data_IF_143370043112
#
_entry.id   IF_143370043112
#
_cell.length_a   1.000
_cell.length_b   1.000
_cell.length_c   1.000
_cell.angle_alpha   90.00
_cell.angle_beta   90.00
_cell.angle_gamma   90.00
#
_symmetry.space_group_name_H-M   'P 1'
#
loop_
_entity.id
_entity.type
_entity.pdbx_description
1 polymer ?
#
# COMPACT_ATOMS: atom_id res chain seq x y z
N UNK A 1 -13.14 17.38 36.51
CA UNK A 1 -12.35 17.13 35.81
C UNK A 1 -13.03 17.68 34.17
N UNK A 2 -12.53 18.19 33.37
CA UNK A 2 -12.22 19.37 32.22
C UNK A 2 -13.30 18.62 31.45
N UNK A 3 -14.32 19.47 30.88
CA UNK A 3 -14.97 19.18 29.70
C UNK A 3 -14.66 18.56 28.49
N UNK A 4 -13.42 18.71 28.07
CA UNK A 4 -12.61 18.45 26.83
C UNK A 4 -12.28 16.55 27.81
N UNK A 5 -11.58 16.48 28.83
CA UNK A 5 -11.18 15.02 29.46
C UNK A 5 -12.59 14.19 29.20
N UNK A 6 -13.41 14.78 29.87
CA UNK A 6 -15.07 14.19 29.53
C UNK A 6 -15.39 13.89 28.66
N UNK A 7 -15.43 14.51 27.67
CA UNK A 7 -15.34 14.30 26.36
C UNK A 7 -14.59 13.27 25.75
N UNK A 8 -13.30 13.33 25.71
CA UNK A 8 -12.36 12.28 25.40
C UNK A 8 -12.54 10.87 25.80
N UNK A 9 -13.05 11.17 27.25
CA UNK A 9 -13.29 9.55 28.19
C UNK A 9 -14.43 9.06 26.91
N UNK A 10 -15.70 10.18 27.18
CA UNK A 10 -16.94 9.35 26.31
C UNK A 10 -16.85 8.89 25.07
N UNK A 11 -15.86 9.00 23.93
CA UNK A 11 -15.20 9.19 22.87
C UNK A 11 -14.29 7.70 23.13
N UNK A 12 -13.87 7.03 23.71
CA UNK A 12 -12.99 6.03 24.35
C UNK A 12 -13.46 5.33 24.57
N UNK A 13 -14.63 5.39 26.03
CA UNK A 13 -15.83 4.28 26.26
C UNK A 13 -16.51 3.80 24.70
N UNK A 14 -17.28 4.65 24.09
CA UNK A 14 -18.12 4.49 23.19
C UNK A 14 -17.26 3.93 21.79
N UNK A 15 -15.64 3.98 21.82
CA UNK A 15 -15.09 3.32 20.53
C UNK A 15 -14.86 1.77 20.67
N UNK A 16 -15.70 1.20 21.74
CA UNK A 16 -15.65 -0.39 21.67
C UNK A 16 -14.11 -0.89 22.20
N UNK A 17 -13.11 -0.20 22.50
CA UNK A 17 -11.67 -0.73 22.76
C UNK A 17 -11.68 -2.08 23.44
N UNK A 18 -12.69 -1.83 24.58
CA UNK A 18 -12.64 -3.02 25.82
C UNK A 18 -13.51 -4.34 25.13
N UNK A 19 -13.81 -4.06 24.57
CA UNK A 19 -14.97 -5.09 23.77
C UNK A 19 -13.73 -6.34 22.97
N UNK A 20 -12.57 -5.43 22.43
CA UNK A 20 -11.81 -6.30 21.30
C UNK A 20 -10.55 -6.91 22.46
N UNK A 21 -10.59 -6.54 23.82
CA UNK A 21 -9.83 -7.03 24.43
C UNK A 21 -9.20 -8.62 24.79
N UNK A 22 -10.90 -9.30 24.84
CA UNK A 22 -10.38 -10.70 24.80
C UNK A 22 -10.10 -11.62 23.56
N UNK A 23 -10.72 -10.40 22.01
CA UNK A 23 -10.38 -11.24 20.86
C UNK A 23 -8.86 -10.94 20.65
N UNK A 24 -8.00 -9.55 21.20
CA UNK A 24 -6.67 -9.34 21.16
C UNK A 24 -5.78 -10.80 21.76
N UNK A 25 -6.05 -11.03 22.40
CA UNK A 25 -5.71 -12.43 23.42
C UNK A 25 -5.60 -13.37 22.53
N UNK A 26 -6.26 -13.79 21.72
CA UNK A 26 -6.56 -15.27 21.34
C UNK A 26 -5.94 -14.91 19.71
N UNK A 27 -6.14 -13.69 19.10
CA UNK A 27 -5.97 -12.95 17.55
C UNK A 27 -4.50 -12.33 18.09
N UNK A 28 -3.73 -12.49 18.60
CA UNK A 28 -2.19 -11.22 19.28
C UNK A 28 -1.22 -11.50 18.30
N UNK A 29 -1.06 -13.29 17.72
CA UNK A 29 0.07 -13.71 17.06
C UNK A 29 -0.02 -12.62 15.79
N UNK A 30 -1.23 -12.98 15.12
CA UNK A 30 -1.14 -12.55 13.72
C UNK A 30 -1.58 -11.34 13.64
N UNK A 31 -2.12 -10.44 15.15
CA UNK A 31 -2.44 -8.85 14.66
C UNK A 31 -0.97 -8.41 14.63
N UNK A 32 -0.24 -9.05 15.80
CA UNK A 32 1.18 -8.23 15.76
C UNK A 32 2.39 -8.68 14.24
N UNK A 33 2.19 -9.56 13.87
CA UNK A 33 3.11 -9.65 12.35
C UNK A 33 2.58 -8.84 11.40
N UNK A 34 1.05 -8.75 11.53
CA UNK A 34 0.54 -7.66 10.51
C UNK A 34 0.88 -6.11 10.90
N UNK A 35 0.97 -5.91 12.45
CA UNK A 35 1.65 -4.45 12.93
C UNK A 35 3.03 -4.25 12.35
N UNK A 36 3.48 -5.14 12.59
CA UNK A 36 5.33 -5.31 12.24
C UNK A 36 5.19 -5.42 11.07
N UNK A 37 4.75 -6.11 10.40
CA UNK A 37 4.90 -6.30 8.73
C UNK A 37 4.52 -4.31 8.29
N UNK A 38 3.55 -3.36 8.17
CA UNK A 38 3.94 -2.34 8.57
C UNK A 38 4.99 -1.64 8.40
N UNK A 39 5.64 -1.60 9.74
CA UNK A 39 6.78 -1.24 10.03
C UNK A 39 8.09 -1.77 9.55
N UNK A 40 8.07 -3.33 8.66
CA UNK A 40 8.64 -3.42 8.07
C UNK A 40 8.97 -2.96 6.61
N UNK A 41 7.90 -2.64 5.88
CA UNK A 41 7.01 -2.05 4.48
C UNK A 41 8.19 -0.14 4.87
N UNK A 42 7.38 -0.31 6.01
CA UNK A 42 8.37 1.45 6.27
C UNK A 42 9.68 1.56 5.95
N UNK A 43 10.51 0.36 6.65
CA UNK A 43 11.85 0.50 6.92
C UNK A 43 12.48 0.18 5.49
N UNK A 44 11.91 -1.08 4.80
CA UNK A 44 12.84 -1.32 3.36
C UNK A 44 13.32 -0.46 2.53
N UNK A 45 12.22 0.81 2.34
CA UNK A 45 12.85 1.80 1.27
C UNK A 45 13.47 2.44 1.72
N UNK A 46 14.15 2.84 3.30
CA UNK A 46 15.46 4.08 3.64
C UNK A 46 16.63 3.00 3.55
N UNK A 47 16.21 1.98 3.96
CA UNK A 47 17.49 0.88 3.92
C UNK A 47 18.05 0.61 2.51
N UNK A 48 17.17 0.88 1.37
CA UNK A 48 18.17 0.92 0.13
C UNK A 48 18.79 2.13 -0.70
N UNK A 49 18.65 3.23 0.45
CA UNK A 49 19.08 4.37 -0.06
C UNK A 49 20.31 4.43 0.59
N UNK A 50 21.51 4.58 -0.23
CA UNK A 50 22.98 4.99 0.92
C UNK A 50 22.74 5.72 1.23
N UNK A 51 23.79 5.40 2.38
CA UNK A 51 23.48 7.07 3.50
C UNK A 51 24.98 7.82 3.06
N UNK A 52 25.56 7.41 2.81
CA UNK A 52 27.11 8.61 2.38
C UNK A 52 26.81 9.88 0.92
N UNK A 53 26.03 9.30 -0.02
CA UNK A 53 25.70 10.17 -1.01
C UNK A 53 25.01 11.09 -0.64
N UNK A 54 25.45 12.37 -0.74
CA UNK A 54 24.88 13.84 -0.78
C UNK A 54 24.02 14.29 -1.56
N UNK A 55 23.52 13.13 -2.62
CA UNK A 55 22.42 13.28 -3.60
C UNK A 55 21.32 12.30 -2.92
N UNK A 56 21.15 11.94 -1.90
CA UNK A 56 20.74 11.20 -1.67
C UNK A 56 19.43 11.82 -0.95
N UNK A 57 19.29 12.65 0.08
CA UNK A 57 18.11 13.44 0.30
C UNK A 57 17.43 13.63 -1.07
N UNK A 58 18.31 14.61 -1.54
CA UNK A 58 17.36 15.04 -3.07
C UNK A 58 17.19 13.95 -4.09
N UNK A 59 17.31 12.76 -3.69
CA UNK A 59 16.74 11.61 -4.40
C UNK A 59 15.03 11.01 -3.72
N UNK A 60 15.24 10.93 -2.23
CA UNK A 60 14.36 10.54 -1.34
C UNK A 60 12.97 11.24 -1.97
N UNK A 61 13.04 12.59 -2.07
CA UNK A 61 12.55 13.72 -2.03
C UNK A 61 11.87 13.73 -3.15
N UNK A 62 12.09 12.65 -4.53
CA UNK A 62 11.90 13.14 -5.84
C UNK A 62 11.43 11.48 -6.66
N UNK A 63 11.26 10.55 -5.64
CA UNK A 63 10.65 9.54 -6.07
C UNK A 63 9.47 9.60 -5.89
N UNK A 64 8.64 9.53 -6.87
CA UNK A 64 7.01 9.41 -6.49
C UNK A 64 6.42 8.50 -5.94
N UNK A 65 7.20 7.19 -5.74
CA UNK A 65 6.89 5.61 -4.93
C UNK A 65 6.85 6.20 -3.86
N UNK A 66 8.43 6.95 -3.25
CA UNK A 66 8.26 7.43 -1.96
C UNK A 66 7.58 8.67 -1.18
N UNK A 67 6.93 9.02 -2.22
CA UNK A 67 5.69 10.19 -1.30
C UNK A 67 4.61 9.11 -1.15
N UNK A 68 4.15 8.43 -1.87
CA UNK A 68 3.02 7.65 -1.95
C UNK A 68 3.36 6.43 -0.67
N UNK A 69 4.42 6.18 -0.42
CA UNK A 69 4.59 5.31 0.67
C UNK A 69 4.55 5.71 2.04
N UNK A 70 4.81 6.86 2.39
CA UNK A 70 4.61 7.72 3.37
C UNK A 70 2.93 7.51 3.75
N UNK A 71 1.96 7.77 2.79
CA UNK A 71 0.33 7.82 2.67
C UNK A 71 0.21 6.27 3.14
N UNK A 72 0.79 5.30 2.39
CA UNK A 72 0.51 4.22 2.11
C UNK A 72 0.74 3.11 4.26
N UNK A 73 1.83 4.01 4.58
CA UNK A 73 2.11 3.74 5.79
C UNK A 73 0.98 4.12 6.38
N UNK A 74 0.59 5.17 7.12
CA UNK A 74 -0.19 6.16 7.06
C UNK A 74 -1.62 5.66 7.72
N UNK A 75 -2.17 5.23 6.44
CA UNK A 75 -3.56 4.33 6.26
C UNK A 75 -3.59 3.20 6.77
N UNK A 76 -2.22 2.37 6.70
CA UNK A 76 -2.15 1.12 7.14
C UNK A 76 -2.44 1.37 8.80
N UNK A 77 -1.32 2.08 9.76
CA UNK A 77 -1.90 2.12 10.72
C UNK A 77 -2.95 2.76 11.12
N UNK A 78 -3.50 3.66 10.58
CA UNK A 78 -5.10 4.21 10.63
C UNK A 78 -5.73 3.38 10.79
N UNK A 79 -5.57 2.23 9.83
CA UNK A 79 -6.51 1.14 9.98
C UNK A 79 -6.94 0.29 11.15
N UNK A 80 -5.27 0.10 11.78
CA UNK A 80 -5.31 -0.84 12.47
C UNK A 80 -5.90 0.14 13.88
N UNK A 81 -5.89 1.24 14.03
CA UNK A 81 -6.35 1.91 15.04
C UNK A 81 -8.00 1.42 14.91
N UNK A 82 -8.26 1.32 14.03
CA UNK A 82 -10.15 1.63 14.05
C UNK A 82 -10.12 0.31 13.89
N UNK A 83 -9.69 -0.80 13.25
CA UNK A 83 -9.94 -2.48 13.54
C UNK A 83 -10.15 -2.51 15.26
N UNK A 84 -8.98 -1.96 16.11
CA UNK A 84 -9.13 -2.25 17.59
C UNK A 84 -9.93 -1.33 18.10
N UNK A 85 -10.48 -0.37 17.84
CA UNK A 85 -12.10 0.28 17.57
C UNK A 85 -13.22 -0.19 17.55
N UNK A 86 -13.07 -1.52 16.93
CA UNK A 86 -14.32 -2.41 16.44
C UNK A 86 -15.09 -1.85 14.95
N UNK A 87 -14.27 -0.53 14.23
CA UNK A 87 -14.70 0.01 13.17
C UNK A 87 -14.09 -0.52 12.24
N UNK A 88 -14.37 -1.70 11.76
CA UNK A 88 -14.25 -2.87 11.03
C UNK A 88 -14.53 -2.26 9.44
N UNK A 89 -15.91 -1.80 9.70
CA UNK A 89 -16.16 -1.04 8.14
C UNK A 89 -14.86 0.23 7.48
N UNK A 90 -14.44 0.89 8.61
CA UNK A 90 -13.93 2.09 8.24
C UNK A 90 -12.51 1.51 8.19
N UNK A 91 -11.72 0.31 8.81
CA UNK A 91 -10.47 -0.28 8.98
C UNK A 91 -10.31 -0.46 7.92
N UNK A 92 -11.20 -1.45 6.87
CA UNK A 92 -11.40 -2.23 5.70
C UNK A 92 -11.42 -1.02 4.57
N UNK A 93 -12.38 0.33 4.48
CA UNK A 93 -12.06 1.11 3.81
C UNK A 93 -10.97 1.86 3.73
N UNK A 94 -9.72 1.73 5.00
CA UNK A 94 -8.63 2.12 4.57
C UNK A 94 -7.67 1.29 4.09
N UNK A 95 -7.79 0.11 4.39
CA UNK A 95 -6.97 -0.76 3.65
C UNK A 95 -6.82 -0.63 2.76
N UNK A 96 -8.32 0.02 1.53
CA UNK A 96 -8.59 -0.22 0.15
C UNK A 96 -7.93 1.00 -0.08
N UNK A 97 -8.30 2.13 0.68
CA UNK A 97 -6.70 3.18 0.18
C UNK A 97 -5.62 2.93 0.23
N UNK A 98 -5.08 2.37 1.36
CA UNK A 98 -3.82 1.97 1.01
C UNK A 98 -3.13 1.66 0.06
N UNK A 99 -4.16 0.20 -0.52
CA UNK A 99 -3.69 -0.27 -1.72
C UNK A 99 -3.58 0.46 -2.88
N UNK A 100 -4.68 1.17 -2.99
CA UNK A 100 -5.01 2.29 -4.10
C UNK A 100 -3.73 3.01 -4.51
N UNK A 101 -3.54 3.76 -3.18
CA UNK A 101 -2.11 4.62 -2.98
C UNK A 101 -0.64 4.00 -3.26
N UNK A 102 -0.48 2.81 -2.85
CA UNK A 102 0.52 2.23 -3.49
C UNK A 102 0.19 1.74 -4.67
N UNK A 103 -0.03 1.04 -5.17
CA UNK A 103 -0.30 0.90 -6.63
C UNK A 103 0.07 2.25 -7.63
N UNK A 104 -1.10 3.30 -7.25
CA UNK A 104 -0.80 4.55 -8.04
C UNK A 104 0.84 5.14 -7.62
N UNK A 105 1.30 5.29 -6.37
CA UNK A 105 3.01 5.12 -6.39
C UNK A 105 3.78 4.38 -7.50
N UNK A 106 3.67 3.57 -7.38
CA UNK A 106 4.18 2.40 -8.31
C UNK A 106 4.29 2.39 -9.35
N UNK A 107 3.04 2.47 -9.72
CA UNK A 107 2.27 3.17 -11.56
C UNK A 107 3.10 4.61 -11.42
N UNK A 108 3.08 5.38 -11.27
CA UNK A 108 3.74 6.63 -11.62
C UNK A 108 5.14 7.23 -11.47
N UNK A 109 5.97 5.82 -10.14
CA UNK A 109 7.40 5.73 -10.54
C UNK A 109 7.87 5.01 -11.68
N UNK A 110 7.43 3.74 -11.75
CA UNK A 110 7.45 3.33 -13.16
C UNK A 110 7.61 3.95 -13.98
N UNK A 111 6.31 4.82 -14.49
CA UNK A 111 6.17 5.45 -15.94
C UNK A 111 6.88 6.65 -15.76
N UNK A 112 8.00 6.86 -14.66
CA UNK A 112 8.91 8.23 -14.76
C UNK A 112 9.69 7.57 -15.53
N UNK A 113 10.29 6.45 -15.60
CA UNK A 113 11.46 5.63 -16.21
C UNK A 113 10.86 5.14 -18.11
N UNK A 114 12.24 5.43 -18.61
CA UNK A 114 11.87 5.49 -20.10
C UNK A 114 11.64 3.69 -20.75
N UNK A 115 12.21 3.18 -19.64
CA UNK A 115 12.10 1.51 -19.99
C UNK A 115 10.34 0.78 -19.95
N UNK A 116 10.33 1.59 -18.70
CA UNK A 116 8.47 1.15 -18.47
C UNK A 116 7.58 2.00 -19.73
N UNK A 117 8.40 3.41 -19.77
CA UNK A 117 7.14 3.77 -20.67
C UNK A 117 7.16 3.46 -21.79
N UNK A 118 8.33 2.79 -22.70
CA UNK A 118 8.29 2.25 -23.75
C UNK A 118 7.72 0.90 -23.88
N UNK A 119 7.63 0.20 -22.71
CA UNK A 119 6.67 -1.36 -22.70
C UNK A 119 5.98 -0.83 -22.07
N UNK A 120 4.20 -0.60 -22.60
CA UNK A 120 2.94 -0.93 -22.33
C UNK A 120 1.68 -0.73 -22.68
N UNK A 121 2.26 -2.23 -22.80
CA UNK A 121 1.39 -2.81 -23.88
C UNK A 121 -0.42 -2.62 -22.75
N UNK A 122 -0.61 -2.88 -21.87
CA UNK A 122 -2.02 -2.26 -21.68
C UNK A 122 -2.34 -0.84 -21.89
N UNK A 123 -1.50 0.04 -21.76
CA UNK A 123 -2.05 1.54 -21.91
C UNK A 123 -2.47 1.59 -23.22
N UNK A 124 -1.47 1.01 -23.99
CA UNK A 124 -1.40 0.90 -25.71
C UNK A 124 -3.23 0.42 -25.99
N UNK A 125 -3.30 -0.92 -25.30
CA UNK A 125 -4.69 -1.33 -25.66
C UNK A 125 -6.32 -0.34 -24.76
N UNK A 126 -5.56 0.31 -23.92
CA UNK A 126 -6.63 0.83 -23.16
C UNK A 126 -6.90 2.07 -23.55
N UNK A 127 -8.21 2.24 -23.33
CA UNK A 127 -8.78 3.96 -24.30
C UNK A 127 -8.08 5.10 -23.00
N UNK A 128 -7.88 4.64 -21.65
CA UNK A 128 -7.52 5.33 -20.79
C UNK A 128 -5.73 5.10 -21.00
N UNK A 129 -5.51 4.64 -21.16
CA UNK A 129 -4.01 4.40 -21.33
C UNK A 129 -3.36 4.97 -23.00
N UNK A 130 -4.81 5.26 -24.05
CA UNK A 130 -3.92 6.29 -24.57
C UNK A 130 -4.12 7.70 -24.46
N UNK A 131 -5.14 8.02 -23.28
CA UNK A 131 -5.57 9.64 -22.83
C UNK A 131 -3.81 9.36 -22.18
N UNK A 132 -3.38 8.74 -21.61
CA UNK A 132 -2.78 8.71 -20.69
C UNK A 132 -0.89 8.82 -21.28
N UNK A 133 -1.20 8.85 -22.42
CA UNK A 133 0.19 8.27 -23.48
C UNK A 133 0.03 10.02 -24.16
N UNK A 134 -0.82 10.07 -24.59
CA UNK A 134 -0.97 11.38 -25.38
C UNK A 134 -0.91 12.23 -24.46
N UNK A 135 -1.14 12.95 -23.00
CA UNK A 135 -1.00 13.49 -22.03
C UNK A 135 1.02 13.79 -21.70
N UNK A 136 1.46 12.53 -21.40
CA UNK A 136 2.70 12.40 -21.60
C UNK A 136 3.50 13.32 -22.32
N UNK A 137 2.67 12.95 -24.00
CA UNK A 137 3.20 13.45 -25.06
C UNK A 137 3.08 15.42 -25.26
N UNK A 138 2.07 15.74 -24.80
CA UNK A 138 1.66 17.04 -24.64
C UNK A 138 2.85 17.39 -23.66
N UNK A 139 2.92 16.64 -22.52
CA UNK A 139 4.05 17.45 -21.00
C UNK A 139 5.16 17.46 -21.93
N UNK A 140 6.17 16.30 -22.34
CA UNK A 140 7.47 16.62 -23.09
C UNK A 140 7.35 17.25 -23.76
N UNK A 141 6.28 17.43 -25.18
CA UNK A 141 6.30 18.77 -26.05
C UNK A 141 6.88 20.26 -25.05
N UNK A 142 6.12 20.35 -24.56
CA UNK A 142 6.04 21.71 -23.58
C UNK A 142 7.65 21.98 -22.47
N UNK A 143 7.88 20.91 -22.58
CA UNK A 143 9.02 20.40 -21.40
C UNK A 143 10.20 19.48 -21.84
N UNK A 144 10.56 19.70 -23.01
CA UNK A 144 11.36 18.58 -23.40
C UNK A 144 12.43 18.30 -22.65
N UNK A 145 12.96 19.14 -21.68
CA UNK A 145 14.12 18.53 -20.90
C UNK A 145 13.24 17.60 -20.05
N UNK A 146 12.31 17.83 -19.89
CA UNK A 146 11.08 16.57 -18.62
C UNK A 146 11.74 15.37 -18.48
N UNK A 147 11.48 14.66 -19.90
CA UNK A 147 11.92 13.36 -20.04
C UNK A 147 12.80 13.09 -19.58
N UNK A 148 14.07 13.39 -19.76
CA UNK A 148 15.56 12.99 -19.16
C UNK A 148 15.68 13.82 -17.80
N UNK A 149 14.86 14.71 -17.01
CA UNK A 149 14.75 14.74 -15.97
C UNK A 149 14.18 13.55 -15.01
N UNK A 150 12.94 13.26 -15.63
CA UNK A 150 12.63 12.00 -15.28
C UNK A 150 13.09 10.48 -15.15
N UNK A 151 13.90 10.75 -16.21
CA UNK A 151 15.10 8.99 -16.16
C UNK A 151 16.05 9.32 -15.00
N UNK A 152 16.43 10.39 -14.86
CA UNK A 152 17.34 10.65 -13.18
C UNK A 152 16.48 10.75 -12.00
N UNK A 153 15.28 11.41 -11.97
CA UNK A 153 14.30 11.47 -10.50
C UNK A 153 13.22 11.61 -11.12
N UNK A 154 12.23 10.72 -11.07
CA UNK A 154 10.57 10.14 -10.73
C UNK A 154 10.43 11.21 -10.02
N UNK A 155 9.96 11.88 -9.61
CA UNK A 155 9.38 13.18 -8.86
C UNK A 155 9.60 14.92 -9.30
N UNK A 156 9.76 14.48 -10.38
CA UNK A 156 10.23 15.54 -11.52
C UNK A 156 8.79 15.52 -12.06
N UNK A 157 8.05 14.67 -12.13
CA UNK A 157 6.48 14.28 -12.94
C UNK A 157 5.68 15.22 -11.44
N UNK A 158 5.84 15.08 -10.15
CA UNK A 158 5.19 15.73 -9.08
C UNK A 158 5.47 17.42 -8.96
N UNK A 159 6.53 17.84 -9.34
CA UNK A 159 6.92 18.97 -9.38
C UNK A 159 6.64 19.86 -10.82
N UNK A 160 6.42 19.29 -11.57
CA UNK A 160 6.46 19.84 -12.67
C UNK A 160 4.96 19.63 -13.37
N UNK A 161 4.63 18.62 -12.51
CA UNK A 161 2.98 18.17 -13.27
C UNK A 161 1.85 17.61 -12.78
N UNK A 162 2.63 17.58 -11.24
CA UNK A 162 1.67 17.22 -9.91
C UNK A 162 0.62 17.92 -9.33
N UNK A 163 0.92 19.04 -9.92
CA UNK A 163 -0.98 20.02 -9.56
C UNK A 163 -1.48 20.04 -10.98
N UNK A 164 -1.14 19.01 -11.93
CA UNK A 164 -2.06 18.60 -13.11
C UNK A 164 -2.65 17.31 -13.38
N UNK A 165 -1.53 16.28 -12.56
CA UNK A 165 -1.88 14.71 -12.18
C UNK A 165 -3.20 14.99 -11.41
N UNK A 166 -3.11 15.68 -10.51
CA UNK A 166 -4.85 16.07 -9.48
C UNK A 166 -5.76 16.46 -10.93
N UNK A 167 -5.59 16.87 -12.37
CA UNK A 167 -7.07 17.08 -12.51
C UNK A 167 -7.46 15.44 -12.36
N UNK A 168 -8.97 15.69 -12.14
CA UNK A 168 -9.63 14.32 -11.77
C UNK A 168 -10.10 13.44 -12.61
N UNK A 169 -10.25 14.69 -14.42
CA UNK A 169 -10.21 13.76 -15.22
C UNK A 169 -9.46 12.27 -15.86
N UNK A 170 -7.98 12.53 -15.05
CA UNK A 170 -6.91 11.82 -14.97
C UNK A 170 -6.57 10.88 -13.81
N UNK A 171 -7.22 9.79 -13.59
CA UNK A 171 -7.66 8.99 -13.27
C UNK A 171 -7.37 7.74 -13.45
N UNK A 172 -6.49 6.93 -13.85
CA UNK A 172 -6.62 5.20 -14.85
C UNK A 172 -7.09 4.41 -13.14
N UNK A 173 -7.90 3.90 -13.81
CA UNK A 173 -8.80 2.75 -13.20
C UNK A 173 -7.62 1.86 -12.36
N UNK A 174 -8.78 1.49 -11.03
CA UNK A 174 -7.25 0.31 -10.48
C UNK A 174 -6.71 -1.02 -11.24
N UNK A 175 -7.98 -1.23 -11.59
CA UNK A 175 -7.80 -2.09 -12.97
C UNK A 175 -6.08 -2.26 -13.72
N UNK A 176 -6.57 -0.77 -14.59
CA UNK A 176 -5.17 -0.74 -15.54
C UNK A 176 -4.04 -0.63 -14.84
N UNK A 177 -4.46 0.24 -13.24
CA UNK A 177 -2.77 0.15 -12.66
C UNK A 177 -2.35 -1.39 -12.62
N UNK A 178 -3.12 -2.56 -11.76
CA UNK A 178 -2.80 -3.32 -11.64
C UNK A 178 -2.17 -4.26 -12.87
N UNK A 179 -2.81 -4.26 -13.62
CA UNK A 179 -2.36 -5.09 -15.29
C UNK A 179 -1.20 -4.44 -15.72
N UNK A 180 -1.00 -3.32 -16.24
CA UNK A 180 0.04 -2.66 -16.40
C UNK A 180 1.36 -2.90 -15.08
N UNK A 181 1.24 -2.56 -14.11
CA UNK A 181 2.55 -3.07 -13.67
C UNK A 181 2.80 -4.39 -13.51
N UNK A 182 1.69 -5.58 -13.59
CA UNK A 182 1.97 -7.04 -13.87
C UNK A 182 2.49 -7.29 -15.15
N UNK A 183 2.08 -6.22 -16.12
CA UNK A 183 3.00 -6.13 -17.62
C UNK A 183 4.63 -5.99 -16.93
N UNK A 184 4.81 -4.85 -16.20
CA UNK A 184 6.08 -4.66 -16.14
C UNK A 184 7.12 -5.34 -14.94
N UNK A 185 6.11 -6.11 -14.58
CA UNK A 185 7.08 -7.41 -13.60
C UNK A 185 7.03 -7.34 -11.98
N UNK A 186 6.25 -5.43 -11.61
CA UNK A 186 6.55 -5.17 -10.29
C UNK A 186 6.28 -6.14 -9.53
N UNK A 187 5.30 -6.95 -9.45
CA UNK A 187 4.33 -8.25 -9.27
C UNK A 187 5.47 -9.21 -8.47
N UNK A 188 6.33 -9.60 -9.30
CA UNK A 188 7.38 -10.59 -9.61
C UNK A 188 7.63 -10.49 -7.52
N UNK A 189 7.75 -11.72 -6.55
CA UNK A 189 7.42 -13.40 -7.80
C UNK A 189 5.72 -14.05 -7.51
N UNK A 190 4.70 -12.90 -7.44
CA UNK A 190 3.80 -13.66 -6.68
C UNK A 190 2.92 -13.68 -8.12
N UNK A 191 2.82 -15.32 -7.75
CA UNK A 191 2.02 -15.97 -9.06
C UNK A 191 0.56 -15.02 -9.33
N UNK A 192 0.08 -15.27 -10.71
CA UNK A 192 -1.35 -14.61 -11.12
C UNK A 192 -1.82 -13.10 -10.53
N UNK A 193 -0.51 -12.18 -10.22
CA UNK A 193 -0.80 -10.97 -9.32
C UNK A 193 -1.67 -10.25 -9.54
N UNK A 194 -2.39 -9.45 -10.85
CA UNK A 194 -3.34 -9.02 -11.38
C UNK A 194 -4.50 -9.24 -10.91
N UNK A 195 -4.67 -10.85 -10.77
CA UNK A 195 -5.88 -11.22 -10.27
C UNK A 195 -5.80 -11.53 -8.84
N UNK A 196 -4.52 -11.66 -8.25
CA UNK A 196 -4.60 -12.00 -6.75
C UNK A 196 -5.05 -10.39 -6.42
N UNK A 197 -4.20 -9.68 -7.05
CA UNK A 197 -4.48 -8.49 -6.10
C UNK A 197 -5.69 -7.57 -6.64
N UNK A 198 -6.35 -7.58 -8.00
CA UNK A 198 -7.80 -6.91 -8.33
C UNK A 198 -8.78 -7.74 -7.86
N UNK A 199 -8.71 -8.74 -8.51
CA UNK A 199 -9.89 -9.49 -8.21
C UNK A 199 -10.43 -9.50 -6.92
N UNK A 200 -9.25 -10.40 -5.91
CA UNK A 200 -9.35 -10.76 -4.98
C UNK A 200 -9.23 -9.65 -3.60
N UNK A 201 -7.81 -9.23 -3.75
CA UNK A 201 -7.96 -8.03 -2.75
C UNK A 201 -8.87 -6.97 -2.83
N UNK A 202 -8.50 -6.33 -4.05
CA UNK A 202 -8.70 -4.84 -4.24
C UNK A 202 -10.94 -5.37 -4.22
N UNK A 203 -11.31 -6.11 -5.08
CA UNK A 203 -12.41 -5.94 -4.88
C UNK A 203 -13.41 -6.93 -3.74
N UNK A 204 -12.55 -7.58 -3.34
CA UNK A 204 -12.88 -7.65 -1.57
C UNK A 204 -13.29 -6.64 -0.83
N UNK A 205 -12.19 -5.85 -0.48
CA UNK A 205 -12.48 -4.61 0.03
C UNK A 205 -13.23 -3.39 -0.45
N UNK A 206 -13.80 -3.86 -1.73
CA UNK A 206 -14.72 -2.54 -2.37
C UNK A 206 -16.02 -3.05 -1.90
N UNK A 207 -16.33 -4.28 -1.51
CA UNK A 207 -17.82 -4.26 -1.04
C UNK A 207 -18.02 -3.73 0.57
N UNK A 208 -17.04 -3.31 1.27
CA UNK A 208 -16.94 -2.58 2.22
C UNK A 208 -16.99 -0.67 2.40
N UNK A 209 -16.29 -0.54 0.71
CA UNK A 209 -16.79 0.63 0.30
C UNK A 209 -18.42 1.38 0.00
N UNK A 210 -18.51 0.14 -0.40
CA UNK A 210 -19.75 0.24 -1.14
C UNK A 210 -21.12 -0.08 -0.36
N UNK A 211 -21.36 0.29 0.97
CA UNK A 211 -21.62 0.57 1.91
C UNK A 211 -22.89 -1.12 2.04
N UNK A 212 -22.86 -1.88 1.71
CA UNK A 212 -23.38 -3.15 2.03
C UNK A 212 -23.85 -3.42 3.04
N UNK A 213 -25.25 -3.58 3.63
CA UNK A 213 -25.51 -3.60 4.53
C UNK A 213 -24.89 -4.64 5.86
N UNK A 214 -24.86 -5.88 5.43
CA UNK A 214 -24.74 -6.97 6.24
C UNK A 214 -22.52 -6.79 6.12
N UNK A 215 -22.46 -5.78 5.40
CA UNK A 215 -20.61 -5.27 6.00
C UNK A 215 -20.38 -4.05 6.36
N UNK A 216 -22.19 -3.08 6.90
CA UNK A 216 -21.45 -1.84 7.78
C UNK A 216 -21.33 -2.81 9.29
N UNK A 217 -20.92 -2.18 10.16
CA UNK A 217 -21.07 -2.39 11.38
C UNK A 217 -22.17 -2.42 12.08
N UNK A 218 -23.15 -1.56 11.94
CA UNK A 218 -24.39 -1.53 12.73
C UNK A 218 -25.05 -2.45 12.06
N UNK A 219 -24.99 -3.22 10.45
CA UNK A 219 -26.03 -3.99 9.78
C UNK A 219 -25.53 -5.63 10.64
N UNK A 220 -23.98 -5.34 10.73
CA UNK A 220 -23.49 -6.77 11.43
C UNK A 220 -24.09 -6.80 12.78
N UNK A 221 -24.30 -5.63 13.61
CA UNK A 221 -24.71 -5.52 15.18
C UNK A 221 -26.25 -6.43 14.95
N UNK A 222 -26.95 -4.99 14.15
CA UNK A 222 -28.34 -5.54 13.83
C UNK A 222 -28.60 -7.35 14.03
N UNK A 223 -28.07 -7.57 12.39
CA UNK A 223 -28.28 -8.89 12.35
C UNK A 223 -27.78 -9.78 13.09
N UNK A 224 -26.92 -9.68 14.06
CA UNK A 224 -26.66 -10.54 15.26
C UNK A 224 -27.61 -10.88 16.41
N UNK A 225 -28.58 -10.04 16.27
CA UNK A 225 -29.60 -10.33 17.32
C UNK A 225 -29.53 -9.48 18.40
N UNK A 226 -28.18 -9.76 18.98
CA UNK A 226 -27.72 -9.80 20.46
C UNK A 226 -26.43 -9.30 20.64
N UNK A 227 -25.85 -8.52 21.48
CA UNK A 227 -24.71 -8.02 21.93
C UNK A 227 -23.82 -8.63 22.03
N UNK A 228 -24.12 -9.56 22.54
CA UNK A 228 -23.27 -10.74 23.28
C UNK A 228 -22.13 -11.31 22.38
N UNK A 229 -23.53 -12.21 21.15
CA UNK A 229 -23.15 -12.93 20.16
C UNK A 229 -22.28 -12.09 18.88
N UNK A 230 -21.98 -10.23 18.83
CA UNK A 230 -21.36 -9.74 18.08
C UNK A 230 -20.24 -10.00 18.94
N UNK A 231 -19.94 -9.72 19.95
CA UNK A 231 -18.76 -9.35 20.28
C UNK A 231 -17.89 -10.59 21.13
N UNK A 232 -19.13 -11.91 20.96
CA UNK A 232 -18.08 -13.28 21.44
C UNK A 232 -17.06 -13.70 20.06
N UNK A 233 -18.50 -13.70 18.98
CA UNK A 233 -18.41 -14.85 17.98
C UNK A 233 -17.88 -13.23 16.60
N UNK A 234 -18.58 -12.31 16.66
CA UNK A 234 -18.32 -11.13 15.10
C UNK A 234 -17.05 -10.85 15.09
N UNK A 235 -16.75 -10.35 16.52
CA UNK A 235 -15.72 -8.81 16.38
C UNK A 235 -14.23 -10.17 16.39
N UNK A 236 -13.86 -11.43 17.25
CA UNK A 236 -13.11 -11.99 16.82
C UNK A 236 -12.76 -12.19 15.34
N UNK A 237 -13.65 -12.86 14.59
CA UNK A 237 -13.94 -13.26 13.90
C UNK A 237 -12.84 -12.01 12.52
N UNK A 238 -13.95 -10.91 12.44
CA UNK A 238 -13.74 -10.00 11.97
C UNK A 238 -12.47 -9.11 12.32
N UNK A 239 -11.41 -9.29 13.33
CA UNK A 239 -10.35 -8.65 13.80
C UNK A 239 -9.11 -9.93 12.84
N UNK A 240 -9.35 -11.61 12.85
CA UNK A 240 -8.64 -12.41 12.40
C UNK A 240 -8.70 -11.84 10.84
N UNK A 241 -9.75 -12.09 10.48
CA UNK A 241 -9.76 -11.34 8.85
C UNK A 241 -9.00 -10.06 8.37
N UNK A 242 -9.36 -9.08 9.21
CA UNK A 242 -8.79 -7.87 9.15
C UNK A 242 -7.01 -8.18 9.24
N UNK A 243 -6.71 -8.75 10.50
CA UNK A 243 -5.08 -9.00 10.29
C UNK A 243 -4.92 -10.24 9.33
N UNK A 244 -5.54 -10.65 8.85
CA UNK A 244 -4.87 -11.26 7.69
C UNK A 244 -4.59 -10.67 6.35
N UNK A 245 -5.81 -9.43 6.04
CA UNK A 245 -5.79 -9.14 4.75
C UNK A 245 -4.97 -7.95 4.85
N UNK A 246 -4.74 -7.28 6.08
CA UNK A 246 -3.35 -6.33 6.47
C UNK A 246 -2.14 -6.70 6.03
N UNK A 247 -1.58 -8.37 6.64
CA UNK A 247 -0.74 -8.95 6.83
C UNK A 247 -0.54 -9.14 5.22
N UNK A 248 -1.20 -9.29 4.26
CA UNK A 248 -1.38 -10.14 2.78
C UNK A 248 -1.18 -8.66 2.21
N UNK A 249 -1.41 -7.00 2.47
CA UNK A 249 -1.63 -6.14 1.65
C UNK A 249 0.18 -5.69 1.64
N UNK A 250 0.35 -6.09 3.41
CA UNK A 250 1.86 -5.50 3.00
C UNK A 250 2.85 -6.40 2.48
N UNK A 251 2.51 -7.59 2.55
CA UNK A 251 3.40 -8.63 1.67
C UNK A 251 3.81 -8.00 0.18
N UNK A 252 2.36 -7.88 -0.50
CA UNK A 252 2.39 -7.44 -1.54
C UNK A 252 3.09 -5.96 -1.64
N UNK A 253 3.28 -4.99 -0.82
CA UNK A 253 3.87 -3.53 -0.87
C UNK A 253 5.39 -3.70 -0.77
N UNK A 254 5.52 -4.63 0.31
CA UNK A 254 6.92 -4.74 0.32
C UNK A 254 7.67 -5.47 -1.00
N UNK A 255 6.81 -6.17 -1.56
CA UNK A 255 7.37 -7.09 -3.02
C UNK A 255 7.53 -5.92 -3.76
N UNK A 256 5.85 -5.25 -4.31
CA UNK A 256 6.48 -4.14 -4.83
C UNK A 256 7.32 -2.82 -4.96
N UNK A 257 7.94 -2.33 -3.42
CA UNK A 257 8.77 -1.75 -3.15
C UNK A 257 10.12 -2.38 -3.71
N UNK A 258 10.53 -3.81 -3.38
CA UNK A 258 11.70 -4.04 -3.48
C UNK A 258 12.06 -4.41 -4.81
N UNK A 259 10.83 -4.57 -5.73
CA UNK A 259 10.87 -4.23 -7.44
C UNK A 259 11.36 -3.22 -7.84
N UNK A 260 10.87 -2.12 -7.68
CA UNK A 260 11.05 -0.46 -7.32
C UNK A 260 12.10 -0.18 -6.99
N UNK A 261 13.02 -0.78 -5.89
CA UNK A 261 14.05 -0.61 -5.81
C UNK A 261 15.37 -1.34 -6.22
N UNK A 262 14.82 -2.42 -7.16
CA UNK A 262 16.09 -3.75 -7.35
C UNK A 262 17.31 -3.06 -7.36
N UNK A 263 16.97 -2.05 -8.44
CA UNK A 263 18.35 -1.02 -9.41
C UNK A 263 19.70 -0.47 -8.29
N UNK A 264 18.54 0.22 -7.09
CA UNK A 264 19.45 0.79 -6.09
C UNK A 264 20.15 -0.84 -5.12
N UNK A 265 19.51 -1.97 -5.32
CA UNK A 265 20.17 -2.97 -4.19
C UNK A 265 21.08 -3.54 -5.08
N UNK A 266 20.95 -3.85 -6.69
CA UNK A 266 22.31 -3.60 -7.34
C UNK A 266 23.49 -3.62 -7.55
N UNK A 267 22.92 -2.07 -7.32
CA UNK A 267 24.27 -0.83 -7.66
C UNK A 267 25.07 -0.83 -6.33
N UNK A 268 24.68 -0.67 -4.98
CA UNK A 268 24.85 -0.56 -3.62
C UNK A 268 25.06 -1.43 -2.73
N UNK A 269 26.25 -2.08 -2.46
CA UNK A 269 26.72 -2.90 -1.78
C UNK A 269 25.87 -2.89 -0.17
N UNK A 270 26.03 -1.36 0.49
CA UNK A 270 25.53 -1.11 1.29
C UNK A 270 23.65 -1.43 2.02
N UNK A 271 23.12 -1.36 0.62
CA UNK A 271 21.54 -1.37 0.24
C UNK A 271 21.45 -3.06 0.54
N UNK A 272 22.37 -3.89 -0.40
CA UNK A 272 22.59 -5.71 -0.04
C UNK A 272 22.73 -6.10 1.29
N UNK A 273 23.33 -5.18 1.93
CA UNK A 273 23.91 -5.91 3.14
C UNK A 273 22.48 -5.64 3.94
N UNK A 274 22.11 -4.42 4.05
CA UNK A 274 21.11 -4.48 5.10
C UNK A 274 19.66 -5.12 4.59
N UNK A 275 19.31 -5.42 3.51
CA UNK A 275 18.48 -6.14 3.03
C UNK A 275 18.67 -7.32 3.57
N UNK A 276 19.78 -8.09 3.36
CA UNK A 276 20.17 -9.54 3.82
C UNK A 276 19.96 -9.37 5.72
N UNK A 277 20.32 -8.40 6.10
CA UNK A 277 19.38 -8.19 7.64
C UNK A 277 18.28 -8.01 7.57
N UNK A 278 17.36 -7.50 7.12
CA UNK A 278 15.86 -7.30 7.23
C UNK A 278 15.30 -9.12 6.58
N UNK A 279 15.63 -10.01 5.93
CA UNK A 279 15.60 -11.48 5.40
C UNK A 279 15.42 -11.97 6.46
N UNK A 280 15.80 -11.90 7.56
CA UNK A 280 15.44 -13.05 9.29
C UNK A 280 14.38 -12.23 9.24
N UNK A 281 13.99 -10.82 9.56
CA UNK A 281 13.10 -10.39 10.06
C UNK A 281 11.68 -10.68 8.98
N UNK A 282 11.90 -10.97 8.06
CA UNK A 282 10.41 -11.03 6.68
C UNK A 282 10.24 -12.35 6.91
N UNK A 283 11.08 -13.52 7.29
CA UNK A 283 11.05 -14.43 7.62
C UNK A 283 10.20 -15.15 8.88
N UNK A 284 10.47 -14.69 9.92
CA UNK A 284 10.09 -14.45 10.89
C UNK A 284 8.44 -13.72 11.31
N UNK A 285 7.97 -12.53 10.33
CA UNK A 285 6.67 -12.45 9.93
C UNK A 285 5.80 -12.87 9.50
N UNK A 286 6.63 -14.50 8.47
CA UNK A 286 5.88 -15.67 7.57
C UNK A 286 5.42 -14.82 6.36
N UNK A 287 6.19 -13.43 6.05
CA UNK A 287 6.03 -13.15 4.73
C UNK A 287 5.88 -14.12 3.71
N UNK A 288 4.70 -14.12 2.82
CA UNK A 288 4.82 -15.42 1.78
C UNK A 288 5.81 -14.83 0.57
N UNK A 289 5.30 -14.00 0.18
CA UNK A 289 6.35 -13.22 -1.18
C UNK A 289 7.51 -12.41 -0.72
N UNK A 290 7.67 -11.83 -0.07
CA UNK A 290 8.91 -10.46 0.13
C UNK A 290 10.29 -11.60 0.40
N UNK A 291 10.42 -12.38 1.03
CA UNK A 291 11.49 -13.40 1.28
C UNK A 291 11.73 -13.72 0.17
N UNK A 292 10.87 -14.35 -0.54
CA UNK A 292 11.09 -14.85 -2.17
C UNK A 292 12.06 -13.60 -2.93
N UNK A 293 11.49 -13.19 -3.26
CA UNK A 293 11.95 -11.57 -3.85
C UNK A 293 13.44 -10.78 -3.46
N UNK A 294 13.39 -10.93 -2.05
CA UNK A 294 14.43 -10.20 -0.95
C UNK A 294 15.34 -11.44 -1.36
N UNK A 295 15.62 -12.58 -1.62
CA UNK A 295 16.49 -13.56 -1.46
C UNK A 295 16.74 -13.28 -3.25
N UNK A 296 16.00 -13.39 -3.97
CA UNK A 296 16.13 -12.59 -5.82
C UNK A 296 17.29 -12.18 -5.96
N UNK A 297 17.30 -10.93 -5.00
CA UNK A 297 18.17 -9.48 -5.60
C UNK A 297 19.25 -9.89 -4.25
N UNK A 298 19.74 -10.59 -3.18
CA UNK A 298 20.76 -11.43 -3.10
C UNK A 298 21.86 -12.04 -4.05
N UNK A 299 21.00 -12.59 -4.74
CA UNK A 299 22.08 -13.54 -5.39
C UNK A 299 23.06 -12.93 -6.52
#
# INVERSE_FOLDING_TARGET
>A
MDQIESAFKHTLDESGFHHVEPSLRAEFDILRKAHDAIHEFMFVAPLCFPTDDVNEVSWKNKSAFLIYHWEVFHHAHRSLIEALCTYYNVAFILLRTSLEVLLKGAFWECLSHKEFRDASPVLDASSQGKEIKNWLRRIFEVYPNLERELDQTSAGIFDKVGQRIEDPTFRPSVKILVWQLDQWGIFSPIPNAASAIHERLYSGLSADVHVVPDRTDIGRRIASERLDLFEQHIVPALLREYSITLHEIMDVAIVIELNILQNLVERFESARLKLSERLTVMEQLRLKYTPMKARELLK
#
